data_IF_923609554509
#
_entry.id   IF_923609554509
#
_cell.length_a   1.000
_cell.length_b   1.000
_cell.length_c   1.000
_cell.angle_alpha   90.00
_cell.angle_beta   90.00
_cell.angle_gamma   90.00
#
_symmetry.space_group_name_H-M   'P 1'
#
loop_
_entity.id
_entity.type
_entity.pdbx_description
1 polymer ?
#
# COMPACT_ATOMS: atom_id res chain seq x y z
N UNK A 1 -5.21 4.35 -48.86
CA UNK A 1 -4.09 5.05 -48.22
C UNK A 1 -4.57 4.77 -46.95
N UNK A 2 -3.98 3.30 -46.19
CA UNK A 2 -4.52 2.96 -45.10
C UNK A 2 -3.81 3.40 -44.11
N UNK A 3 -5.01 4.36 -42.83
CA UNK A 3 -4.22 5.30 -41.62
C UNK A 3 -3.88 4.24 -40.45
N UNK A 4 -3.09 3.52 -40.64
CA UNK A 4 -2.21 2.85 -39.52
C UNK A 4 -2.33 3.74 -38.16
N UNK A 5 -3.81 3.60 -37.62
CA UNK A 5 -3.84 3.74 -36.05
C UNK A 5 -2.25 3.64 -35.53
N UNK A 6 -1.61 4.33 -34.43
CA UNK A 6 -0.47 3.64 -33.81
C UNK A 6 -1.11 3.48 -32.56
N UNK A 7 -1.97 2.26 -32.39
CA UNK A 7 -1.98 1.75 -31.36
C UNK A 7 -0.38 1.70 -30.21
N UNK A 8 -0.41 2.95 -29.75
CA UNK A 8 0.65 2.98 -28.33
C UNK A 8 0.59 1.55 -27.43
N UNK A 9 1.44 0.77 -27.71
CA UNK A 9 1.63 -0.32 -26.96
C UNK A 9 0.84 0.26 -25.13
N UNK A 10 0.21 -0.45 -24.88
CA UNK A 10 -0.09 -0.41 -23.24
C UNK A 10 1.49 -0.16 -22.16
N UNK A 11 1.45 1.26 -21.72
CA UNK A 11 2.90 1.32 -20.80
C UNK A 11 3.23 0.05 -19.69
N UNK A 12 4.91 -0.32 -20.28
CA UNK A 12 5.00 -1.48 -19.49
C UNK A 12 5.29 -0.62 -17.93
N UNK A 13 4.78 -1.70 -17.05
CA UNK A 13 4.85 -1.26 -15.79
C UNK A 13 5.81 -1.66 -14.90
N UNK A 14 6.72 -2.94 -15.55
CA UNK A 14 7.95 -3.26 -14.79
C UNK A 14 8.89 -3.70 -16.34
N UNK A 15 9.19 -2.67 -17.38
CA UNK A 15 10.40 -2.82 -18.42
C UNK A 15 11.15 -3.49 -18.00
N UNK A 16 11.97 -3.02 -16.89
CA UNK A 16 13.59 -3.55 -16.43
C UNK A 16 13.87 -4.57 -15.91
N UNK A 17 14.89 -5.10 -15.95
CA UNK A 17 15.10 -5.92 -14.57
C UNK A 17 15.43 -5.33 -13.24
N UNK A 18 15.19 -6.02 -12.33
CA UNK A 18 15.81 -5.51 -11.15
C UNK A 18 16.96 -4.45 -11.25
N UNK A 19 16.25 -3.49 -10.14
CA UNK A 19 17.20 -2.56 -10.10
C UNK A 19 18.57 -3.13 -9.28
N UNK A 20 20.18 -2.84 -9.24
CA UNK A 20 20.65 -3.14 -8.52
C UNK A 20 21.31 -2.48 -7.54
N UNK A 21 20.12 -1.76 -7.05
CA UNK A 21 20.50 -0.73 -5.35
C UNK A 21 20.16 -1.84 -4.31
N UNK A 22 20.62 -1.65 -3.42
CA UNK A 22 20.91 -2.32 -1.91
C UNK A 22 18.69 -2.02 -1.76
N UNK A 23 18.59 -3.25 -1.12
CA UNK A 23 17.19 -3.04 -0.47
C UNK A 23 16.70 -1.62 0.50
N UNK A 24 17.54 -1.69 1.29
CA UNK A 24 17.25 -0.41 2.06
C UNK A 24 17.41 0.79 1.49
N UNK A 25 18.17 1.12 0.27
CA UNK A 25 18.25 2.40 -0.42
C UNK A 25 16.71 2.90 -1.10
N UNK A 26 16.35 0.96 -1.60
CA UNK A 26 14.47 1.54 -2.13
C UNK A 26 13.53 1.91 -1.28
N UNK A 27 13.90 1.20 0.01
CA UNK A 27 13.03 0.70 1.16
C UNK A 27 13.07 2.63 1.59
N UNK A 28 14.56 3.60 1.72
CA UNK A 28 14.39 4.67 2.44
C UNK A 28 13.94 5.50 1.54
N UNK A 29 13.70 5.19 0.16
CA UNK A 29 13.48 6.13 -1.06
C UNK A 29 12.04 6.58 -0.87
N UNK A 30 11.14 4.82 -0.57
CA UNK A 30 9.69 4.98 -0.85
C UNK A 30 9.48 5.53 0.61
N UNK A 31 9.79 5.65 1.59
CA UNK A 31 9.57 6.15 3.11
C UNK A 31 10.06 7.71 3.16
N UNK A 32 10.51 8.24 2.36
CA UNK A 32 11.24 9.58 2.57
C UNK A 32 9.76 10.41 2.83
N UNK A 33 8.87 10.28 3.67
CA UNK A 33 7.63 11.16 3.78
C UNK A 33 8.41 12.87 3.90
N UNK A 34 7.63 13.41 2.99
CA UNK A 34 7.95 15.03 2.97
C UNK A 34 7.87 15.99 4.13
N UNK A 35 8.18 16.34 4.61
CA UNK A 35 8.60 16.88 6.08
C UNK A 35 9.27 15.97 7.14
N UNK A 36 8.67 14.85 6.82
CA UNK A 36 9.56 14.30 8.00
C UNK A 36 10.71 13.97 7.59
N UNK A 37 11.45 13.42 6.09
CA UNK A 37 12.57 13.12 5.53
C UNK A 37 13.38 13.87 4.66
N UNK A 38 13.99 13.88 4.74
CA UNK A 38 14.73 14.51 3.53
C UNK A 38 14.53 13.48 2.48
N UNK A 39 14.64 14.07 0.70
CA UNK A 39 14.69 13.09 -0.05
C UNK A 39 15.92 12.09 -0.15
N UNK A 40 15.49 10.70 -1.00
CA UNK A 40 16.63 10.33 -0.94
C UNK A 40 17.05 10.49 -2.51
N UNK A 41 18.44 10.34 -2.70
CA UNK A 41 18.69 10.43 -3.61
C UNK A 41 19.21 9.20 -4.45
N UNK A 42 19.09 8.67 -5.58
CA UNK A 42 19.63 7.30 -6.61
C UNK A 42 20.25 8.39 -7.50
N UNK A 43 21.42 7.73 -7.37
CA UNK A 43 22.02 9.17 -9.42
C UNK A 43 21.61 10.24 -9.14
N UNK A 44 21.16 10.41 -10.69
CA UNK A 44 20.72 11.65 -10.65
C UNK A 44 19.21 12.77 -10.54
N UNK A 45 18.39 11.41 -9.60
CA UNK A 45 16.83 10.94 -9.38
C UNK A 45 16.78 11.67 -8.18
N UNK A 46 15.76 12.32 -7.60
CA UNK A 46 15.47 12.25 -6.37
C UNK A 46 13.90 11.46 -5.99
N UNK A 47 13.91 11.15 -5.06
CA UNK A 47 12.89 10.26 -4.56
C UNK A 47 12.08 10.65 -3.36
N UNK A 48 10.90 11.27 -3.06
CA UNK A 48 10.13 11.12 -1.96
C UNK A 48 8.87 9.71 -1.94
N UNK A 49 8.54 9.63 -1.10
CA UNK A 49 7.86 9.02 0.06
C UNK A 49 6.45 8.48 -1.14
N UNK A 50 6.17 6.94 -1.58
CA UNK A 50 5.07 6.64 -2.52
C UNK A 50 3.81 6.65 -1.92
N UNK A 51 3.97 7.17 -0.74
CA UNK A 51 2.33 8.02 -0.34
C UNK A 51 1.71 8.82 -0.95
N UNK A 52 2.83 9.79 -1.72
CA UNK A 52 2.35 11.13 -2.85
C UNK A 52 1.94 10.32 -3.98
N UNK A 53 0.60 10.14 -4.04
CA UNK A 53 -0.07 10.16 -5.21
C UNK A 53 0.11 8.42 -5.74
N UNK A 54 0.96 7.23 -4.81
CA UNK A 54 0.60 6.12 -4.93
C UNK A 54 0.38 5.36 -3.78
N UNK A 55 -0.86 5.96 -2.37
CA UNK A 55 -0.31 5.29 -1.26
C UNK A 55 -1.12 4.01 -1.26
N UNK A 56 -1.68 3.77 -2.13
CA UNK A 56 -2.97 2.04 -2.00
C UNK A 56 -1.97 1.72 -3.72
N UNK A 57 -0.81 0.88 -3.77
CA UNK A 57 0.25 0.44 -4.88
C UNK A 57 -1.15 -0.43 -5.62
N UNK A 58 -2.23 -1.24 -4.91
CA UNK A 58 -3.23 -2.23 -5.42
C UNK A 58 -3.43 -2.15 -6.67
N UNK A 59 -3.87 -1.06 -7.39
CA UNK A 59 -4.39 -1.09 -9.18
C UNK A 59 -3.11 -1.18 -9.99
N UNK A 60 -1.86 -0.44 -9.46
CA UNK A 60 -0.51 -0.58 -10.61
C UNK A 60 0.29 -1.82 -10.02
N UNK A 61 -0.14 -2.60 -8.89
CA UNK A 61 0.52 -4.04 -8.65
C UNK A 61 -0.48 -5.38 -9.63
N UNK A 62 -1.52 -5.16 -9.61
CA UNK A 62 -2.47 -5.81 -10.15
C UNK A 62 -2.31 -5.37 -11.79
N UNK A 63 -2.80 -4.57 -12.26
CA UNK A 63 -2.06 -4.87 -13.71
C UNK A 63 -0.60 -5.13 -14.06
N UNK A 64 0.34 -4.93 -13.34
CA UNK A 64 1.95 -5.28 -13.41
C UNK A 64 1.74 -7.00 -13.51
N UNK A 65 0.98 -7.66 -12.17
CA UNK A 65 1.31 -8.84 -12.21
C UNK A 65 0.13 -9.36 -13.54
N UNK A 66 -0.88 -8.85 -13.91
CA UNK A 66 -1.56 -9.71 -15.40
C UNK A 66 -0.42 -9.44 -16.55
N UNK A 67 0.19 -8.12 -16.55
CA UNK A 67 0.87 -7.83 -17.70
C UNK A 67 2.12 -9.21 -17.62
N UNK A 68 2.78 -9.42 -16.63
CA UNK A 68 3.79 -10.66 -16.52
C UNK A 68 2.98 -11.63 -16.80
N UNK A 69 2.32 -12.04 -16.01
CA UNK A 69 1.63 -13.54 -16.26
C UNK A 69 0.53 -14.06 -17.27
N UNK A 70 -0.44 -12.76 -17.43
CA UNK A 70 -1.15 -13.08 -18.79
C UNK A 70 -2.81 -12.63 -17.44
N UNK A 71 -3.76 -12.30 -18.19
CA UNK A 71 -4.95 -11.91 -17.81
C UNK A 71 -6.17 -12.80 -16.60
N UNK A 72 -6.51 -12.37 -15.48
CA UNK A 72 -7.04 -13.97 -14.87
C UNK A 72 -6.42 -14.85 -13.91
N UNK A 73 -5.00 -14.45 -14.11
CA UNK A 73 -3.75 -15.17 -13.37
C UNK A 73 -3.59 -14.76 -11.98
N UNK A 74 -4.53 -13.85 -11.82
CA UNK A 74 -4.86 -13.49 -10.14
C UNK A 74 -6.32 -14.38 -9.47
N UNK A 75 -5.94 -15.07 -8.47
CA UNK A 75 -7.03 -15.85 -8.05
C UNK A 75 -7.65 -14.82 -6.68
N UNK A 76 -7.08 -14.13 -5.99
CA UNK A 76 -7.03 -13.46 -4.75
C UNK A 76 -6.28 -12.20 -4.69
N UNK A 77 -6.89 -10.68 -4.31
CA UNK A 77 -6.08 -9.35 -3.91
C UNK A 77 -6.39 -9.02 -3.14
N UNK A 78 -5.60 -8.91 -2.39
CA UNK A 78 -5.58 -8.39 -0.32
C UNK A 78 -4.75 -7.06 -0.38
N UNK A 79 -5.95 -6.06 -0.09
CA UNK A 79 -5.19 -4.82 0.25
C UNK A 79 -5.35 -4.63 1.34
N UNK A 80 -3.86 -3.94 2.11
CA UNK A 80 -4.09 -3.68 3.59
C UNK A 80 -3.93 -2.47 4.18
N UNK A 81 -4.58 -1.96 4.26
CA UNK A 81 -4.59 -0.13 4.95
C UNK A 81 -4.03 0.10 5.85
N UNK A 82 -3.43 1.15 6.52
CA UNK A 82 -2.56 1.10 7.87
C UNK A 82 -4.08 2.55 8.71
N UNK A 83 -5.31 2.35 8.02
CA UNK A 83 -6.25 2.97 8.79
C UNK A 83 -6.72 4.26 8.09
N UNK A 84 -7.94 4.78 8.55
CA UNK A 84 -8.34 6.41 7.86
C UNK A 84 -7.92 7.49 8.56
N UNK A 85 -6.82 8.36 8.58
CA UNK A 85 -6.64 9.50 9.31
C UNK A 85 -8.46 10.41 9.38
N UNK A 86 -8.43 10.61 10.58
CA UNK A 86 -10.30 11.03 11.56
C UNK A 86 -9.73 12.78 11.86
N UNK A 87 -8.47 13.03 12.18
CA UNK A 87 -8.19 14.81 12.83
C UNK A 87 -6.97 15.36 12.28
N UNK A 88 -7.22 16.35 11.40
CA UNK A 88 -6.23 17.47 10.82
C UNK A 88 -6.31 18.51 12.26
N UNK A 89 -5.41 18.89 13.18
CA UNK A 89 -5.78 19.58 14.50
C UNK A 89 -5.18 21.16 13.66
N UNK A 90 -5.37 21.70 14.05
CA UNK A 90 -5.12 23.78 13.79
C UNK A 90 -4.06 23.49 14.89
N UNK A 91 -2.90 24.21 14.26
CA UNK A 91 -1.67 24.84 15.42
C UNK A 91 -2.27 26.37 15.40
N UNK A 92 -2.14 26.84 16.20
CA UNK A 92 -2.13 28.19 16.49
C UNK A 92 -1.32 29.02 16.08
N UNK A 93 -1.81 30.32 15.43
CA UNK A 93 -0.58 31.09 14.66
C UNK A 93 0.58 31.49 15.45
N UNK A 94 1.96 31.04 15.05
CA UNK A 94 3.08 32.14 15.01
C UNK A 94 4.00 31.36 14.45
N UNK A 95 4.69 31.91 13.35
CA UNK A 95 5.85 31.96 12.30
C UNK A 95 5.98 31.10 11.12
N UNK A 96 5.78 32.03 10.20
CA UNK A 96 5.60 31.87 7.99
C UNK A 96 6.43 30.41 7.85
N UNK A 97 7.79 29.74 8.40
CA UNK A 97 7.89 28.61 8.00
C UNK A 97 7.29 27.63 8.44
N UNK A 98 6.90 27.88 9.73
CA UNK A 98 6.36 26.03 10.43
C UNK A 98 4.79 26.11 9.52
N UNK A 99 4.23 27.43 9.04
CA UNK A 99 3.00 27.66 8.06
C UNK A 99 3.40 26.17 6.97
N UNK A 100 3.91 27.06 5.99
CA UNK A 100 4.31 26.03 4.84
C UNK A 100 4.93 24.74 5.25
N UNK A 101 5.49 24.43 6.33
CA UNK A 101 5.62 22.99 6.32
C UNK A 101 4.15 21.87 6.29
N UNK A 102 3.54 22.67 7.18
CA UNK A 102 2.28 22.16 8.14
C UNK A 102 1.14 22.01 6.27
N UNK A 103 1.10 23.36 6.14
CA UNK A 103 0.30 23.12 4.57
C UNK A 103 0.99 22.47 3.55
N UNK A 104 2.29 21.63 3.42
CA UNK A 104 2.85 20.64 2.89
C UNK A 104 2.31 19.29 3.25
N UNK A 105 2.47 18.91 4.74
CA UNK A 105 2.07 18.18 5.59
C UNK A 105 0.31 17.57 5.45
N UNK A 106 -0.62 19.03 5.51
CA UNK A 106 -1.90 18.92 5.13
C UNK A 106 -2.34 18.05 3.70
N UNK A 107 -1.83 18.72 2.75
CA UNK A 107 -1.84 18.64 1.10
C UNK A 107 -1.06 16.81 1.27
N UNK A 108 0.22 16.39 2.07
CA UNK A 108 0.52 14.82 1.77
C UNK A 108 -0.56 14.23 2.30
N UNK A 109 -1.34 14.28 3.63
CA UNK A 109 -2.15 13.84 4.36
C UNK A 109 -3.48 13.08 3.52
N UNK A 110 -4.09 14.44 2.51
CA UNK A 110 -5.02 14.56 1.88
C UNK A 110 -4.40 13.85 0.83
N UNK A 111 -3.79 13.90 -0.07
CA UNK A 111 -3.22 13.04 -1.05
C UNK A 111 -3.49 11.91 -0.66
N UNK A 112 -3.01 11.24 0.21
CA UNK A 112 -2.09 9.75 0.79
C UNK A 112 -3.91 9.07 0.65
N UNK A 113 -4.55 9.95 1.90
CA UNK A 113 -5.91 9.52 2.25
C UNK A 113 -6.79 9.66 0.85
N UNK A 114 -6.82 10.35 -0.22
CA UNK A 114 -8.10 10.80 -0.72
C UNK A 114 -7.77 9.69 -2.14
N UNK A 115 -6.27 9.44 -2.42
CA UNK A 115 -5.22 8.53 -3.32
C UNK A 115 -6.11 6.94 -3.16
N UNK A 116 -5.60 6.64 -1.47
CA UNK A 116 -6.09 4.98 -1.57
C UNK A 116 -7.63 4.48 -1.46
N UNK A 117 -8.66 5.37 -1.46
CA UNK A 117 -10.21 5.49 -1.59
C UNK A 117 -10.22 5.06 -2.84
N UNK A 118 -9.67 6.12 -4.10
CA UNK A 118 -9.78 6.11 -5.15
C UNK A 118 -9.41 4.87 -5.99
N UNK A 119 -8.47 4.56 -5.49
CA UNK A 119 -7.63 3.29 -5.46
C UNK A 119 -8.99 2.00 -5.35
N UNK A 120 -9.41 1.87 -3.82
CA UNK A 120 -10.11 0.83 -3.62
C UNK A 120 -11.42 0.73 -4.33
N UNK A 121 -12.28 1.99 -4.80
CA UNK A 121 -13.18 1.90 -5.70
C UNK A 121 -12.89 1.35 -6.88
N UNK A 122 -11.80 2.37 -7.35
CA UNK A 122 -10.87 1.33 -8.95
C UNK A 122 -10.77 -0.20 -9.24
N UNK A 123 -9.99 -0.29 -8.14
CA UNK A 123 -9.73 -2.08 -7.91
C UNK A 123 -10.80 -2.69 -7.76
N UNK A 124 -12.01 -2.59 -7.18
CA UNK A 124 -13.12 -2.78 -6.71
C UNK A 124 -13.86 -3.41 -8.31
N UNK A 125 -13.94 -2.30 -8.72
CA UNK A 125 -14.36 -2.46 -10.45
C UNK A 125 -13.97 -3.22 -11.13
N UNK A 126 -12.10 -3.18 -11.00
CA UNK A 126 -11.32 -3.84 -12.08
C UNK A 126 -11.32 -5.36 -11.94
N UNK A 127 -11.20 -5.69 -10.57
CA UNK A 127 -11.36 -6.58 -10.00
C UNK A 127 -12.64 -7.96 -10.46
N UNK A 128 -13.61 -6.67 -10.42
CA UNK A 128 -15.84 -7.42 -10.64
C UNK A 128 -15.24 -8.45 -11.61
N UNK A 129 -16.13 -9.62 -11.15
CA UNK A 129 -16.05 -11.27 -11.82
C UNK A 129 -14.62 -11.53 -12.35
N UNK A 130 -13.77 -11.19 -12.26
CA UNK A 130 -12.58 -11.42 -12.51
C UNK A 130 -11.62 -12.31 -10.93
N UNK A 131 -11.43 -11.70 -10.33
CA UNK A 131 -11.11 -12.16 -9.10
C UNK A 131 -11.71 -12.04 -7.69
N UNK A 132 -11.23 -12.45 -6.73
CA UNK A 132 -11.63 -11.56 -4.92
C UNK A 132 -11.18 -11.04 -4.87
N UNK A 133 -11.45 -9.71 -4.50
CA UNK A 133 -11.01 -8.33 -4.13
C UNK A 133 -11.52 -8.34 -2.86
N UNK A 134 -10.27 -7.92 -1.68
CA UNK A 134 -10.52 -7.44 0.07
C UNK A 134 -9.70 -6.47 -0.20
N UNK A 135 -10.59 -5.66 1.05
CA UNK A 135 -9.56 -4.96 1.51
C UNK A 135 -10.04 -4.41 3.21
N UNK A 136 -8.73 -4.95 3.80
CA UNK A 136 -8.80 -4.37 5.12
C UNK A 136 -8.21 -3.15 5.67
N UNK A 137 -8.83 -2.29 6.41
CA UNK A 137 -8.33 -1.35 6.63
C UNK A 137 -9.74 -0.85 8.23
N UNK A 138 -8.52 -0.78 8.98
CA UNK A 138 -9.19 -0.50 10.06
C UNK A 138 -9.93 1.34 9.90
N UNK A 139 -11.32 1.22 10.04
CA UNK A 139 -12.76 2.21 9.81
C UNK A 139 -12.31 3.37 11.04
N UNK A 140 -12.18 4.55 10.98
CA UNK A 140 -11.72 5.72 11.95
C UNK A 140 -10.07 5.52 12.36
N UNK A 141 -9.45 4.55 11.56
CA UNK A 141 -7.60 4.94 11.64
C UNK A 141 -7.51 4.87 13.24
N UNK A 142 -6.36 4.99 13.62
CA UNK A 142 -5.99 5.38 14.72
C UNK A 142 -6.51 6.49 15.52
N UNK A 143 -7.42 7.07 14.69
CA UNK A 143 -8.17 8.12 15.74
C UNK A 143 -7.76 9.91 15.96
N UNK A 144 -6.26 9.58 15.78
CA UNK A 144 -5.69 10.87 16.02
C UNK A 144 -3.68 10.29 16.36
N UNK A 145 -3.47 9.36 15.84
CA UNK A 145 -1.89 8.90 15.86
C UNK A 145 -1.32 9.58 14.69
N UNK A 146 -0.67 10.97 15.00
CA UNK A 146 -0.05 11.48 13.85
C UNK A 146 1.40 10.22 13.38
N UNK A 147 1.84 10.38 11.79
CA UNK A 147 2.44 9.58 11.16
C UNK A 147 3.53 9.71 11.93
N UNK A 148 4.55 10.51 12.65
CA UNK A 148 5.16 10.57 13.07
C UNK A 148 5.18 10.04 14.83
N UNK A 149 4.53 9.79 15.22
CA UNK A 149 3.99 9.58 16.53
C UNK A 149 4.86 8.36 17.36
N UNK A 150 5.66 8.56 18.28
CA UNK A 150 6.00 7.30 19.19
C UNK A 150 6.14 8.18 20.83
N UNK A 151 5.21 7.53 20.97
CA UNK A 151 5.14 7.75 22.41
C UNK A 151 5.55 6.57 23.78
N UNK A 152 6.23 6.92 24.40
CA UNK A 152 6.96 5.95 25.44
C UNK A 152 6.73 6.45 26.64
N UNK A 153 6.06 5.73 27.66
CA UNK A 153 5.74 5.81 28.79
C UNK A 153 6.24 4.81 29.89
N UNK A 154 7.41 5.33 30.75
CA UNK A 154 8.29 4.32 31.47
C UNK A 154 8.73 2.73 30.45
N UNK A 155 8.18 1.59 30.14
CA UNK A 155 8.66 0.86 29.89
C UNK A 155 7.75 0.33 28.76
N UNK A 156 6.75 1.15 28.04
CA UNK A 156 5.16 1.02 27.08
C UNK A 156 5.68 2.02 26.34
N UNK A 157 5.62 1.57 24.85
CA UNK A 157 5.21 2.25 23.61
C UNK A 157 3.57 2.41 23.67
N UNK A 158 2.76 3.86 24.30
CA UNK A 158 1.86 3.80 24.16
C UNK A 158 1.01 3.92 22.62
N UNK A 159 2.03 4.08 21.47
CA UNK A 159 1.33 4.49 20.06
C UNK A 159 0.89 3.15 19.80
N UNK A 160 2.30 2.53 19.72
CA UNK A 160 1.69 0.96 19.44
C UNK A 160 0.90 0.34 20.31
N UNK A 161 0.86 0.43 21.74
CA UNK A 161 -0.43 0.07 22.29
C UNK A 161 -1.71 0.20 21.65
N UNK A 162 -1.82 1.50 21.53
CA UNK A 162 -3.52 2.36 20.95
C UNK A 162 -3.60 1.71 19.28
N UNK A 163 -2.27 1.30 18.71
CA UNK A 163 -2.60 0.82 17.48
C UNK A 163 -2.98 -0.75 17.06
N UNK A 164 -2.09 -1.37 18.21
CA UNK A 164 -2.40 -2.86 18.62
C UNK A 164 -4.12 -2.95 19.15
N UNK A 165 -4.98 -2.16 19.86
CA UNK A 165 -6.24 -2.16 20.41
C UNK A 165 -7.14 -2.15 19.33
N UNK A 166 -6.61 -0.42 18.47
CA UNK A 166 -7.51 -0.59 17.79
C UNK A 166 -7.88 -1.44 16.66
N UNK A 167 -6.90 -2.17 16.10
CA UNK A 167 -6.66 -3.30 15.00
C UNK A 167 -7.34 -4.43 15.95
N UNK A 168 -7.13 -4.87 17.39
CA UNK A 168 -7.75 -5.94 17.85
C UNK A 168 -9.34 -5.55 17.58
N UNK A 169 -9.68 -4.72 17.95
CA UNK A 169 -11.20 -4.47 17.75
C UNK A 169 -12.01 -4.20 16.19
N UNK A 170 -11.21 -3.91 15.05
CA UNK A 170 -11.26 -4.03 13.59
C UNK A 170 -11.79 -5.61 13.82
N UNK A 171 -10.63 -6.24 14.20
CA UNK A 171 -10.56 -7.50 13.97
C UNK A 171 -11.45 -8.61 14.55
N UNK A 172 -12.20 -8.14 15.94
CA UNK A 172 -13.33 -8.27 16.40
C UNK A 172 -14.78 -8.47 15.76
N UNK A 173 -14.71 -7.31 15.17
CA UNK A 173 -15.92 -7.21 13.89
C UNK A 173 -16.83 -8.33 13.55
N UNK A 174 -17.43 -8.75 13.39
CA UNK A 174 -18.13 -10.28 12.65
C UNK A 174 -17.93 -9.85 11.01
N UNK A 175 -18.43 -8.81 10.70
CA UNK A 175 -18.20 -8.81 9.29
C UNK A 175 -16.43 -8.99 8.89
N UNK A 176 -16.09 -8.64 9.25
CA UNK A 176 -14.09 -8.21 9.31
C UNK A 176 -13.64 -9.94 9.32
N UNK A 177 -14.36 -10.51 10.66
CA UNK A 177 -13.53 -12.12 10.98
C UNK A 177 -14.28 -13.18 9.48
N UNK A 178 -15.30 -12.65 9.36
CA UNK A 178 -15.85 -13.28 8.48
C UNK A 178 -15.03 -13.23 7.01
N UNK A 179 -14.73 -12.23 6.65
CA UNK A 179 -13.90 -11.93 5.37
C UNK A 179 -12.46 -12.39 5.85
N UNK A 180 -12.09 -12.25 7.10
CA UNK A 180 -10.60 -12.84 7.23
C UNK A 180 -10.28 -14.10 6.81
N UNK A 181 -11.49 -15.19 7.47
CA UNK A 181 -11.24 -16.35 7.53
C UNK A 181 -11.71 -16.85 6.21
N UNK A 182 -12.32 -15.96 5.34
CA UNK A 182 -12.83 -16.40 3.79
C UNK A 182 -11.22 -16.36 3.14
N UNK A 183 -10.47 -15.15 3.45
CA UNK A 183 -9.56 -15.25 3.00
C UNK A 183 -7.96 -16.09 3.25
N UNK A 184 -8.77 -16.42 4.51
CA UNK A 184 -7.22 -17.54 5.21
C UNK A 184 -7.62 -18.64 4.38
N UNK A 185 -8.78 -19.61 4.23
CA UNK A 185 -9.44 -20.56 3.49
C UNK A 185 -8.96 -20.35 1.88
N UNK A 186 -9.23 -19.75 1.46
CA UNK A 186 -8.68 -19.46 0.01
C UNK A 186 -7.34 -19.04 0.15
N UNK A 187 -6.19 -18.66 0.43
CA UNK A 187 -4.86 -18.87 0.45
C UNK A 187 -4.37 -20.34 1.11
N UNK A 188 -5.17 -20.67 1.89
CA UNK A 188 -4.84 -22.00 2.19
C UNK A 188 -4.38 -23.19 1.30
N UNK A 189 -6.07 -23.07 0.60
CA UNK A 189 -6.23 -23.98 -0.53
C UNK A 189 -5.28 -23.37 -2.19
N UNK A 190 -4.66 -22.08 -2.17
CA UNK A 190 -4.24 -22.24 -2.91
C UNK A 190 -2.93 -22.18 -2.77
N UNK A 191 -2.50 -23.01 -1.23
CA UNK A 191 -0.79 -23.01 -1.08
C UNK A 191 -0.72 -24.49 -1.14
N UNK A 192 -1.99 -25.16 -0.93
CA UNK A 192 -1.74 -26.66 -1.11
C UNK A 192 -2.18 -27.25 -2.56
N UNK A 193 -2.84 -26.49 -3.09
CA UNK A 193 -2.75 -26.62 -4.59
C UNK A 193 -1.42 -26.64 -5.31
N UNK A 194 -0.69 -25.30 -5.41
CA UNK A 194 0.80 -25.20 -5.41
C UNK A 194 1.64 -26.70 -5.14
N UNK A 195 1.05 -26.95 -3.94
CA UNK A 195 2.10 -27.96 -2.99
C UNK A 195 2.55 -29.48 -4.37
N UNK A 196 1.20 -29.52 -5.20
CA UNK A 196 1.07 -30.67 -5.63
C UNK A 196 1.80 -30.38 -7.47
N UNK A 197 2.36 -29.07 -7.50
CA UNK A 197 2.79 -28.57 -8.80
C UNK A 197 4.46 -29.32 -8.57
N UNK A 198 4.87 -29.46 -9.97
CA UNK A 198 6.21 -29.54 -10.03
C UNK A 198 7.33 -28.31 -9.64
N UNK A 199 6.82 -27.22 -9.60
CA UNK A 199 7.56 -25.78 -9.27
C UNK A 199 7.70 -25.51 -7.42
N UNK A 200 6.52 -26.56 -7.08
CA UNK A 200 6.66 -26.62 -5.21
C UNK A 200 7.75 -26.73 -4.84
N UNK A 201 8.99 -26.94 -5.42
CA UNK A 201 10.64 -26.92 -4.52
C UNK A 201 10.92 -25.69 -4.65
N UNK A 202 10.71 -25.42 -5.94
CA UNK A 202 11.32 -23.78 -6.19
C UNK A 202 11.06 -22.21 -5.76
N UNK A 203 9.21 -22.73 -5.62
CA UNK A 203 8.68 -21.54 -4.83
C UNK A 203 8.66 -21.77 -2.94
N UNK A 204 8.50 -22.77 -2.25
CA UNK A 204 8.77 -23.01 -1.13
C UNK A 204 10.48 -23.05 -0.79
N UNK A 205 11.60 -23.36 -1.38
CA UNK A 205 12.30 -23.98 -0.55
C UNK A 205 13.59 -22.48 -0.91
N UNK A 206 13.07 -21.91 -1.95
CA UNK A 206 13.87 -20.74 -3.10
C UNK A 206 15.37 -21.60 -3.71
N UNK A 207 15.69 -22.69 -3.75
CA UNK A 207 16.47 -23.60 -4.50
C UNK A 207 15.73 -23.74 -5.86
N UNK A 208 16.09 -22.90 -6.90
CA UNK A 208 16.48 -22.74 -8.24
C UNK A 208 17.78 -23.61 -8.97
#
# INVERSE_FOLDING_TARGET
MNDCLLVLAPEELNPERASPYPIWQVARATTAAPTYFKATQINDERFVDGGYGHNNPTSRTFKEIEQIHGEGTIALTISIGTGRPTKISPIAKKNSGLIKRYRQMIKYIVATTTDSERVHEHVKSMTSGRCTYERLNVDGGPGGINIGEWRVHKKENMTLKTIREQTSAYLEQSEVRIRVEKIAKMLVRNRQERSRTPRWDIVATGQS
#
